data_IF_842965011666
#
_entry.id   IF_842965011666
#
_cell.length_a   1.000
_cell.length_b   1.000
_cell.length_c   1.000
_cell.angle_alpha   90.00
_cell.angle_beta   90.00
_cell.angle_gamma   90.00
#
_symmetry.space_group_name_H-M   'P 1'
#
loop_
_entity.id
_entity.type
_entity.pdbx_description
1 polymer ?
#
# COMPACT_ATOMS: atom_id res chain seq x y z
N UNK A 1 -6.00 -0.67 6.51
CA UNK A 1 -5.82 -0.21 5.25
C UNK A 1 -7.05 1.34 5.13
N UNK A 2 -8.20 0.36 5.07
CA UNK A 2 -9.75 1.31 4.49
C UNK A 2 -9.53 3.02 5.16
N UNK A 3 -9.50 2.99 6.50
CA UNK A 3 -8.96 4.41 7.40
C UNK A 3 -7.77 4.98 7.10
N UNK A 4 -6.92 4.69 6.48
CA UNK A 4 -5.36 5.75 5.92
C UNK A 4 -5.78 6.10 4.69
N UNK A 5 -5.48 7.43 4.77
CA UNK A 5 -5.50 8.29 3.71
C UNK A 5 -4.43 7.97 2.53
N UNK A 6 -4.54 8.07 1.07
CA UNK A 6 -3.86 7.87 0.12
C UNK A 6 -2.46 7.66 0.35
N UNK A 7 -2.16 8.90 0.27
CA UNK A 7 -0.43 9.45 0.73
C UNK A 7 0.09 8.47 1.82
N UNK A 8 -0.57 8.35 3.38
CA UNK A 8 0.35 6.89 4.01
C UNK A 8 0.04 5.80 3.51
N UNK A 9 -0.58 5.53 2.79
CA UNK A 9 -0.53 3.97 1.79
C UNK A 9 0.42 4.18 1.15
N UNK A 10 0.37 4.89 -0.20
CA UNK A 10 1.83 5.55 -0.71
C UNK A 10 3.17 5.15 0.04
N UNK A 11 3.26 6.15 1.08
CA UNK A 11 4.45 6.28 1.71
C UNK A 11 4.69 4.25 2.36
N UNK A 12 3.52 4.25 2.99
CA UNK A 12 3.48 2.36 2.93
C UNK A 12 4.09 1.53 2.29
N UNK A 13 3.65 2.09 1.02
CA UNK A 13 4.17 0.87 0.03
C UNK A 13 6.10 0.96 -0.14
N UNK A 14 6.60 1.90 -0.05
CA UNK A 14 7.58 2.74 -0.23
C UNK A 14 8.25 2.20 1.00
N UNK A 15 8.28 2.28 1.70
CA UNK A 15 8.80 1.71 3.19
C UNK A 15 8.83 0.19 2.99
N UNK A 16 7.49 -0.72 2.44
CA UNK A 16 7.60 -2.23 2.64
C UNK A 16 8.40 -2.74 1.88
N UNK A 17 8.71 -1.90 0.65
CA UNK A 17 9.48 -2.38 -0.44
C UNK A 17 10.90 -2.21 -0.23
N UNK A 18 11.38 -1.18 0.77
CA UNK A 18 12.60 -0.50 1.15
C UNK A 18 13.13 -1.65 2.46
N UNK A 19 12.16 -1.99 3.28
CA UNK A 19 12.46 -2.91 4.18
C UNK A 19 12.65 -4.66 3.63
N UNK A 20 12.50 -4.75 2.14
CA UNK A 20 11.78 -5.78 1.71
C UNK A 20 11.09 -7.15 2.50
N UNK A 21 9.85 -6.38 2.82
CA UNK A 21 8.64 -7.10 3.56
C UNK A 21 8.13 -8.04 2.43
N UNK A 22 7.27 -9.25 3.38
CA UNK A 22 6.82 -10.28 2.66
C UNK A 22 6.13 -9.85 1.54
N UNK A 23 6.08 -10.50 0.29
CA UNK A 23 5.38 -9.92 -1.10
C UNK A 23 4.45 -9.93 -0.75
N UNK A 24 3.54 -10.27 -0.16
CA UNK A 24 1.87 -10.70 0.29
C UNK A 24 1.16 -9.47 0.85
N UNK A 25 2.02 -9.10 1.75
CA UNK A 25 1.81 -7.59 2.89
C UNK A 25 1.97 -6.70 1.33
N UNK A 26 2.80 -6.44 0.63
CA UNK A 26 3.33 -5.52 -0.81
C UNK A 26 1.92 -5.60 -1.35
N UNK A 27 1.88 -6.89 -2.14
CA UNK A 27 0.40 -6.79 -2.84
C UNK A 27 -0.61 -6.38 -2.25
N UNK A 28 -0.99 -6.36 -1.07
CA UNK A 28 -2.28 -5.88 0.16
C UNK A 28 -1.86 -4.59 -0.30
N UNK A 29 -0.79 -3.96 -0.04
CA UNK A 29 -1.03 -2.05 -0.07
C UNK A 29 -1.42 -2.08 -1.37
N UNK A 30 -0.51 -2.75 -2.51
CA UNK A 30 -0.92 -2.57 -3.91
C UNK A 30 -2.31 -2.64 -4.27
N UNK A 31 -3.01 -3.52 -3.82
CA UNK A 31 -4.23 -3.64 -4.11
C UNK A 31 -4.83 -2.58 -3.79
N UNK A 32 -4.94 -2.54 -2.59
CA UNK A 32 -5.62 -0.82 -1.61
C UNK A 32 -5.36 0.28 -2.51
N UNK A 33 -4.56 0.39 -2.50
CA UNK A 33 -3.95 1.17 -3.57
C UNK A 33 -4.70 1.67 -5.19
N UNK A 34 -4.70 1.12 -5.96
CA UNK A 34 -5.65 0.67 -6.99
C UNK A 34 -6.76 0.77 -6.55
N UNK A 35 -7.70 -0.20 -5.79
CA UNK A 35 -9.02 0.04 -6.06
C UNK A 35 -9.45 1.83 -5.96
N UNK A 36 -8.58 1.98 -4.69
CA UNK A 36 -8.98 3.83 -4.46
C UNK A 36 -8.63 4.59 -5.31
N UNK A 37 -7.72 4.79 -5.97
CA UNK A 37 -7.60 4.98 -7.17
C UNK A 37 -8.75 5.36 -8.60
N UNK A 38 -9.31 4.09 -7.98
CA UNK A 38 -10.46 3.87 -9.64
C UNK A 38 -11.75 3.97 -9.03
N UNK A 39 -11.70 4.33 -7.84
CA UNK A 39 -13.11 5.17 -7.02
C UNK A 39 -12.95 6.75 -7.05
#
# INVERSE_FOLDING_TARGET
MNNLPLPLLIKALEEAIRLNLASDFIQMIEREISKRQAS
#
